data_IF_797645013090
#
_entry.id   IF_797645013090
#
_cell.length_a   1.000
_cell.length_b   1.000
_cell.length_c   1.000
_cell.angle_alpha   90.00
_cell.angle_beta   90.00
_cell.angle_gamma   90.00
#
_symmetry.space_group_name_H-M   'P 1'
#
loop_
_entity.id
_entity.type
_entity.pdbx_description
1 polymer ?
#
# COMPACT_ATOMS: atom_id res chain seq x y z
N UNK A 1 19.62 -61.95 -40.59
CA UNK A 1 19.47 -62.01 -41.74
C UNK A 1 18.33 -60.97 -42.64
N UNK A 2 18.68 -59.42 -42.71
CA UNK A 2 17.69 -58.99 -44.10
C UNK A 2 16.95 -59.69 -45.49
N UNK A 3 16.20 -59.39 -45.88
CA UNK A 3 15.78 -58.34 -46.47
C UNK A 3 14.43 -57.42 -46.58
N UNK A 4 13.72 -56.29 -47.25
CA UNK A 4 13.75 -55.91 -48.48
C UNK A 4 13.48 -54.59 -48.69
N UNK A 5 13.94 -53.99 -49.60
CA UNK A 5 13.61 -52.38 -50.22
C UNK A 5 12.26 -52.63 -50.65
N UNK A 6 11.89 -51.15 -50.42
CA UNK A 6 11.30 -50.38 -51.66
C UNK A 6 10.33 -49.28 -51.82
N UNK A 7 10.11 -47.93 -52.47
CA UNK A 7 9.25 -47.49 -52.47
C UNK A 7 8.89 -46.39 -51.12
N UNK A 8 9.21 -44.91 -51.46
CA UNK A 8 9.11 -44.06 -52.15
C UNK A 8 7.28 -44.45 -52.20
N UNK A 9 6.47 -43.13 -51.17
CA UNK A 9 5.15 -43.60 -51.69
C UNK A 9 4.91 -41.46 -51.24
N UNK A 10 4.55 -40.85 -52.71
CA UNK A 10 3.95 -39.13 -52.57
C UNK A 10 2.80 -39.04 -52.40
N UNK A 11 2.75 -37.50 -52.05
CA UNK A 11 1.35 -37.05 -51.71
C UNK A 11 0.58 -37.54 -50.35
N UNK A 12 0.87 -36.15 -49.52
CA UNK A 12 -0.65 -35.44 -49.68
C UNK A 12 -0.33 -34.10 -48.93
N UNK A 13 -0.02 -33.17 -49.55
CA UNK A 13 -0.12 -32.04 -49.00
C UNK A 13 -1.16 -31.45 -48.58
N UNK A 14 -0.73 -31.60 -47.01
CA UNK A 14 -1.86 -30.69 -45.87
C UNK A 14 -1.75 -29.34 -46.13
N UNK A 15 -2.67 -28.34 -46.19
CA UNK A 15 -2.38 -26.86 -46.41
C UNK A 15 -2.41 -27.19 -44.99
N UNK A 16 -1.48 -26.39 -44.52
CA UNK A 16 -1.64 -25.39 -43.08
C UNK A 16 -2.03 -24.62 -43.23
N UNK A 17 -3.36 -24.25 -42.25
CA UNK A 17 -4.47 -23.14 -42.54
C UNK A 17 -3.62 -22.20 -41.34
N UNK A 18 -2.13 -21.39 -41.65
CA UNK A 18 -2.02 -20.65 -40.78
C UNK A 18 -3.00 -19.51 -40.55
N UNK A 19 -4.12 -19.52 -40.05
CA UNK A 19 -4.92 -18.22 -39.42
C UNK A 19 -3.39 -17.40 -39.12
N UNK A 20 -3.31 -16.22 -39.82
CA UNK A 20 -2.40 -14.86 -39.72
C UNK A 20 -3.39 -14.03 -38.85
N UNK A 21 -3.44 -14.38 -38.18
CA UNK A 21 -3.95 -12.79 -37.05
C UNK A 21 -3.61 -11.77 -37.78
N UNK A 22 -4.39 -11.48 -38.47
CA UNK A 22 -3.89 -10.27 -39.40
C UNK A 22 -4.55 -9.17 -38.20
N UNK A 23 -3.46 -8.50 -37.90
CA UNK A 23 -2.80 -7.50 -36.74
C UNK A 23 -3.86 -6.20 -37.39
N UNK A 24 -4.56 -5.65 -37.07
CA UNK A 24 -5.50 -4.02 -37.61
C UNK A 24 -4.32 -3.51 -37.75
N UNK A 25 -4.82 -3.54 -39.30
CA UNK A 25 -3.63 -2.31 -39.90
C UNK A 25 -4.33 -0.86 -39.16
N UNK A 26 -3.38 -0.10 -39.48
CA UNK A 26 -3.76 1.17 -39.03
C UNK A 26 -4.58 2.34 -40.15
N UNK A 27 -4.13 1.21 -41.42
CA UNK A 27 -5.00 1.71 -42.64
C UNK A 27 -6.73 1.53 -42.98
N UNK A 28 -7.57 2.10 -42.96
CA UNK A 28 -9.15 2.00 -43.20
C UNK A 28 -8.97 1.45 -45.22
N UNK A 29 -10.07 0.68 -45.44
CA UNK A 29 -10.21 0.38 -46.89
C UNK A 29 -9.74 1.49 -48.01
N UNK A 30 -9.95 2.65 -47.79
CA UNK A 30 -10.29 4.04 -48.32
C UNK A 30 -9.52 4.65 -48.38
N UNK A 31 -8.27 4.24 -47.89
CA UNK A 31 -6.49 4.17 -47.68
C UNK A 31 -6.31 6.07 -46.38
N UNK A 32 -7.57 5.96 -45.40
CA UNK A 32 -7.26 6.64 -44.69
C UNK A 32 -6.77 5.94 -43.02
N UNK A 33 -6.35 7.07 -42.55
CA UNK A 33 -5.71 6.90 -41.19
C UNK A 33 -7.05 6.49 -40.26
N UNK A 34 -7.16 5.37 -39.66
CA UNK A 34 -8.06 4.97 -38.40
C UNK A 34 -7.71 5.65 -36.93
N UNK A 35 -8.80 6.69 -36.49
CA UNK A 35 -8.19 7.17 -35.54
C UNK A 35 -7.49 6.68 -34.86
N UNK A 36 -7.00 6.80 -33.75
CA UNK A 36 -5.92 5.76 -32.44
C UNK A 36 -7.07 5.93 -31.68
N UNK A 37 -7.69 4.38 -30.68
CA UNK A 37 -7.91 4.73 -29.87
C UNK A 37 -7.70 5.58 -28.37
N UNK A 38 -9.01 6.22 -27.81
CA UNK A 38 -8.25 7.23 -27.41
C UNK A 38 -7.53 7.02 -25.62
N UNK A 39 -7.41 5.63 -25.37
CA UNK A 39 -6.65 4.66 -24.59
C UNK A 39 -4.97 4.55 -25.07
N UNK A 40 -4.76 5.14 -26.23
CA UNK A 40 -3.22 5.22 -26.79
C UNK A 40 -2.35 6.59 -26.40
N UNK A 41 -1.93 6.68 -25.39
CA UNK A 41 -1.38 7.74 -24.37
C UNK A 41 -0.23 8.50 -25.49
N UNK A 42 -0.55 9.01 -26.17
CA UNK A 42 0.60 10.07 -26.96
C UNK A 42 1.72 10.89 -26.13
N UNK A 43 2.43 10.97 -26.14
CA UNK A 43 3.48 11.62 -26.08
C UNK A 43 3.32 13.25 -25.45
N UNK A 44 2.02 13.79 -25.91
CA UNK A 44 1.74 15.18 -25.47
C UNK A 44 1.09 15.72 -24.14
N UNK A 45 0.93 14.68 -23.27
CA UNK A 45 0.29 14.97 -21.74
C UNK A 45 0.81 14.59 -20.57
N UNK A 46 2.17 13.80 -20.72
CA UNK A 46 3.23 13.29 -19.92
C UNK A 46 4.21 14.82 -19.84
N UNK A 47 4.86 14.64 -18.57
CA UNK A 47 6.11 15.75 -18.40
C UNK A 47 7.59 14.46 -19.11
N UNK A 48 7.93 15.47 -19.56
CA UNK A 48 9.39 15.09 -20.54
C UNK A 48 9.90 13.90 -19.60
N UNK A 49 10.41 12.93 -20.04
CA UNK A 49 11.00 12.02 -19.67
C UNK A 49 12.75 12.51 -18.94
N UNK A 50 12.81 13.55 -18.76
CA UNK A 50 14.27 14.10 -17.95
C UNK A 50 13.39 14.92 -17.02
N UNK A 51 13.38 14.72 -15.49
CA UNK A 51 13.19 15.72 -14.68
C UNK A 51 13.72 16.74 -14.23
N UNK A 52 13.94 17.86 -14.45
CA UNK A 52 14.96 19.32 -13.59
C UNK A 52 15.11 18.27 -12.13
N UNK A 53 16.63 19.06 -11.42
CA UNK A 53 16.78 18.70 -10.52
C UNK A 53 15.76 19.27 -9.30
N UNK A 54 15.72 18.39 -8.35
CA UNK A 54 14.51 19.05 -7.56
C UNK A 54 15.64 19.95 -6.23
N UNK A 55 14.79 21.22 -6.27
CA UNK A 55 15.34 21.84 -4.73
C UNK A 55 14.42 21.74 -3.59
N UNK A 56 14.20 20.66 -3.42
CA UNK A 56 13.38 20.14 -1.87
C UNK A 56 13.63 21.07 -1.14
N UNK A 57 12.47 21.39 0.20
CA UNK A 57 12.81 22.02 1.06
C UNK A 57 13.07 21.17 2.49
N UNK A 58 13.83 21.83 3.20
CA UNK A 58 14.48 21.34 4.19
C UNK A 58 13.74 20.70 5.60
N UNK A 59 13.86 19.66 6.52
CA UNK A 59 13.42 19.18 7.39
C UNK A 59 13.17 20.51 8.97
N UNK A 60 12.24 20.28 9.25
CA UNK A 60 12.61 20.89 10.66
C UNK A 60 13.33 20.68 11.75
N UNK A 61 14.45 20.01 11.54
CA UNK A 61 15.66 19.80 12.12
C UNK A 61 16.41 20.37 11.89
N UNK A 62 16.50 21.24 11.02
CA UNK A 62 18.22 21.60 10.00
C UNK A 62 17.75 23.08 10.69
N UNK A 63 18.18 23.36 12.07
CA UNK A 63 18.16 24.59 12.84
C UNK A 63 19.88 24.37 13.10
N UNK A 64 20.47 25.82 13.32
CA UNK A 64 21.98 26.15 13.53
C UNK A 64 22.03 26.25 15.31
N UNK A 65 20.87 26.32 15.72
CA UNK A 65 20.86 26.55 17.24
C UNK A 65 19.88 25.67 18.13
N UNK A 66 19.76 26.13 19.00
CA UNK A 66 18.81 25.10 19.94
C UNK A 66 18.02 24.00 19.30
N UNK A 67 18.91 23.07 19.06
CA UNK A 67 18.73 21.74 18.46
C UNK A 67 19.58 20.38 18.76
N UNK A 68 19.59 19.91 19.92
CA UNK A 68 20.02 19.27 20.55
C UNK A 68 18.90 18.08 20.27
N UNK A 69 19.92 16.72 19.92
CA UNK A 69 19.56 15.65 19.57
C UNK A 69 19.03 15.15 20.37
N UNK A 70 19.15 15.54 22.24
CA UNK A 70 18.78 14.57 23.31
C UNK A 70 17.03 15.41 23.31
N UNK A 71 16.88 16.56 22.82
CA UNK A 71 15.39 16.93 23.44
C UNK A 71 14.48 16.50 22.28
N UNK A 72 14.78 15.84 21.51
CA UNK A 72 13.94 15.18 20.12
C UNK A 72 13.81 13.84 20.18
N UNK A 73 14.44 13.57 20.68
CA UNK A 73 14.33 12.25 20.90
C UNK A 73 13.45 10.95 21.29
N UNK A 74 12.54 10.89 20.35
CA UNK A 74 11.30 10.20 21.09
C UNK A 74 11.51 9.21 21.22
N UNK A 75 12.60 7.80 20.80
CA UNK A 75 13.33 6.65 20.83
C UNK A 75 13.30 6.20 22.14
N UNK A 76 13.76 7.01 23.24
CA UNK A 76 14.58 7.29 24.59
C UNK A 76 12.87 7.57 25.53
N UNK A 77 12.18 8.56 24.96
CA UNK A 77 11.14 8.58 25.48
C UNK A 77 10.37 7.93 25.95
N UNK A 78 10.05 6.52 25.16
CA UNK A 78 10.04 5.04 25.46
C UNK A 78 9.92 4.67 26.51
N UNK A 79 8.83 4.28 27.65
CA UNK A 79 8.78 3.97 29.18
C UNK A 79 8.78 2.79 29.00
N UNK A 80 8.89 1.49 29.66
CA UNK A 80 8.23 0.09 29.84
C UNK A 80 6.79 -0.01 29.84
N UNK A 81 5.72 -1.06 29.96
CA UNK A 81 4.19 -0.60 30.18
C UNK A 81 4.15 -0.73 31.56
N UNK A 82 3.08 0.11 32.06
CA UNK A 82 2.56 0.03 33.08
C UNK A 82 2.06 -0.92 33.93
N UNK A 83 2.21 -2.04 34.74
CA UNK A 83 1.56 -3.04 35.14
C UNK A 83 0.69 -2.87 36.15
N UNK A 84 -0.87 -2.56 35.82
CA UNK A 84 -2.05 -2.88 36.65
C UNK A 84 -2.62 -3.53 37.24
N UNK A 85 -2.13 -5.17 37.10
CA UNK A 85 -2.25 -6.04 37.99
C UNK A 85 -1.11 -7.26 37.44
N UNK A 86 -0.50 -7.50 39.07
CA UNK A 86 0.63 -8.88 38.70
C UNK A 86 0.37 -9.90 39.87
N UNK A 87 0.71 -11.15 39.89
CA UNK A 87 0.45 -11.54 40.26
C UNK A 87 1.99 -12.02 41.61
N UNK A 88 2.90 -11.30 41.25
CA UNK A 88 3.98 -11.33 41.89
C UNK A 88 4.12 -9.79 42.21
N UNK A 89 4.23 -8.97 43.58
CA UNK A 89 3.96 -7.91 43.85
C UNK A 89 5.45 -7.09 44.42
N UNK A 90 5.75 -6.73 43.58
CA UNK A 90 7.23 -5.91 43.83
C UNK A 90 7.18 -4.84 45.00
N UNK A 91 7.92 -5.42 46.19
CA UNK A 91 8.00 -4.30 47.21
C UNK A 91 8.69 -3.08 47.33
N UNK A 92 7.78 -1.93 46.93
CA UNK A 92 8.66 -0.28 46.93
C UNK A 92 9.49 -0.47 48.22
N UNK A 93 10.62 -0.18 48.02
CA UNK A 93 11.57 -0.38 49.26
C UNK A 93 11.23 0.77 49.61
N UNK A 94 11.12 1.31 50.92
CA UNK A 94 11.03 2.39 51.80
C UNK A 94 9.45 3.53 52.50
N UNK A 95 8.78 2.88 52.41
CA UNK A 95 7.73 3.51 52.77
C UNK A 95 6.66 2.66 53.33
N UNK A 96 6.40 2.94 54.79
CA UNK A 96 4.93 2.49 55.56
C UNK A 96 3.75 2.35 55.14
N UNK A 97 3.09 0.82 54.88
CA UNK A 97 2.01 0.96 54.04
C UNK A 97 0.65 1.35 55.23
N UNK A 98 0.46 2.42 55.45
CA UNK A 98 -0.67 2.57 55.98
C UNK A 98 -1.82 2.42 55.30
N UNK A 99 -2.63 0.75 55.77
CA UNK A 99 -3.42 0.19 55.29
C UNK A 99 -4.70 1.08 55.52
N UNK A 100 -5.57 1.93 54.96
CA UNK A 100 -6.58 2.44 54.78
C UNK A 100 -7.78 1.17 54.14
N UNK A 101 -8.22 0.43 54.89
CA UNK A 101 -9.44 0.23 54.12
C UNK A 101 -10.53 0.80 53.42
N UNK A 102 -10.93 0.55 52.13
CA UNK A 102 -11.89 1.62 51.34
C UNK A 102 -12.68 0.44 51.47
N UNK A 103 -13.95 0.76 51.75
CA UNK A 103 -14.99 0.26 51.80
C UNK A 103 -15.64 0.02 50.32
N UNK A 104 -16.34 -1.01 50.01
CA UNK A 104 -16.61 -1.76 49.12
C UNK A 104 -17.83 -0.91 48.29
N UNK A 105 -17.45 0.83 47.86
CA UNK A 105 -18.27 1.61 46.74
C UNK A 105 -18.51 0.87 46.01
N UNK A 106 -19.95 0.94 45.35
CA UNK A 106 -20.51 0.18 43.63
C UNK A 106 -19.78 1.05 42.97
N UNK A 107 -19.09 -0.12 42.01
CA UNK A 107 -18.31 0.36 41.06
C UNK A 107 -19.14 0.56 39.62
N UNK A 108 -19.03 1.59 39.35
CA UNK A 108 -19.68 1.63 37.84
C UNK A 108 -19.04 1.11 36.99
N UNK A 109 -19.85 0.69 36.09
CA UNK A 109 -19.05 -0.04 34.57
C UNK A 109 -18.30 0.89 34.05
N UNK A 110 -17.13 0.23 33.66
CA UNK A 110 -16.29 1.04 32.91
C UNK A 110 -15.56 0.54 31.50
N UNK A 111 -16.65 1.58 30.73
CA UNK A 111 -15.90 1.09 29.22
C UNK A 111 -14.63 1.99 28.88
N UNK A 112 -14.17 0.88 27.83
CA UNK A 112 -12.91 1.58 27.54
C UNK A 112 -12.55 2.55 26.40
N UNK A 113 -13.21 3.10 25.92
CA UNK A 113 -13.60 4.69 25.36
C UNK A 113 -14.87 4.80 25.66
N UNK A 114 -15.22 6.02 25.34
CA UNK A 114 -16.49 6.77 24.42
C UNK A 114 -17.36 5.79 23.68
N UNK A 115 -18.87 6.03 23.39
CA UNK A 115 -19.02 5.38 22.08
C UNK A 115 -18.74 6.18 21.28
N UNK A 116 -18.25 5.91 19.75
CA UNK A 116 -18.24 6.69 18.93
C UNK A 116 -19.13 7.27 18.38
N UNK A 117 -18.82 8.34 17.78
CA UNK A 117 -19.87 9.81 17.31
C UNK A 117 -20.54 8.78 15.41
N UNK A 118 -21.96 8.62 15.40
CA UNK A 118 -22.60 8.29 14.35
C UNK A 118 -21.60 9.37 12.95
N UNK A 119 -20.82 8.42 11.59
CA UNK A 119 -20.19 9.49 10.97
C UNK A 119 -21.81 9.85 10.44
N UNK A 120 -21.66 11.39 9.59
CA UNK A 120 -22.98 12.09 8.67
C UNK A 120 -22.57 11.79 7.50
N UNK A 121 -23.89 11.52 6.88
CA UNK A 121 -23.76 10.92 5.25
C UNK A 121 -22.83 12.59 4.26
N UNK A 122 -22.48 12.05 3.59
CA UNK A 122 -21.75 12.98 2.17
C UNK A 122 -22.64 14.17 2.07
N UNK A 123 -22.40 15.18 1.44
CA UNK A 123 -23.65 16.26 1.30
C UNK A 123 -22.96 16.09 -0.31
N UNK A 124 -21.60 16.02 -0.77
CA UNK A 124 -21.43 16.54 -2.40
C UNK A 124 -22.62 15.41 -3.14
N UNK A 125 -22.45 13.90 -2.56
CA UNK A 125 -22.87 12.71 -3.13
C UNK A 125 -23.73 11.93 -2.24
N UNK A 126 -24.75 11.95 -1.98
CA UNK A 126 -25.26 11.28 -0.54
C UNK A 126 -25.54 9.88 -1.39
N UNK A 127 -25.84 9.38 -2.78
CA UNK A 127 -26.51 8.69 -3.20
C UNK A 127 -25.47 8.56 -4.37
N UNK A 128 -25.60 7.12 -5.00
CA UNK A 128 -24.89 6.61 -6.09
C UNK A 128 -26.24 6.40 -6.90
#
# INVERSE_FOLDING_TARGET
>A
PRPLLLSRYDAAHFPVSLAVETSPTPFSADGRWRPLPALFRSCGTGHLGTQPPPKLPVGPSHKLSNNYYCTRDGRREAVPPSIIMSSQKALVSGKTAESSAVAATEKKAVTPAPPMKRWELSTDEPYL
#
